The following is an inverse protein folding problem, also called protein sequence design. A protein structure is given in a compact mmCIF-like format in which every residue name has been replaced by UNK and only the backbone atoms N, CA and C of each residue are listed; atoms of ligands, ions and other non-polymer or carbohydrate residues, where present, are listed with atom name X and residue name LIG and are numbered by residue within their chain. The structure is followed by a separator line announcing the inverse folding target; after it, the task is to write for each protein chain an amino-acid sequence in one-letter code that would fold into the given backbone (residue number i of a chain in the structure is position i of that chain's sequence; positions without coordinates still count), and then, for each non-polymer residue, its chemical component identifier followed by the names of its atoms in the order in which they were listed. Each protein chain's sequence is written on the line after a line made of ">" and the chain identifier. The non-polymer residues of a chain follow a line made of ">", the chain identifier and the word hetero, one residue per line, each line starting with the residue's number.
data_IF_878498187715
#
_entry.id   IF_878498187715
#
_cell.length_a   1.000
_cell.length_b   1.000
_cell.length_c   1.000
_cell.angle_alpha   90.00
_cell.angle_beta   90.00
_cell.angle_gamma   90.00
#
_symmetry.space_group_name_H-M   'P 1'
#
loop_
_entity.id
_entity.type
_entity.pdbx_description
1 polymer ?
#
# COMPACT_ATOMS: atom_id res chain seq x y z
N UNK A 1 33.19 11.89 -8.68
CA UNK A 1 32.57 11.36 -7.33
C UNK A 1 31.75 12.69 -6.63
N UNK A 2 31.73 13.66 -6.27
CA UNK A 2 30.51 14.62 -5.89
C UNK A 2 29.36 14.49 -7.11
N UNK A 3 29.20 14.15 -8.35
CA UNK A 3 27.92 14.30 -8.79
C UNK A 3 27.01 12.85 -8.32
N UNK A 4 27.63 11.55 -7.64
CA UNK A 4 26.74 10.46 -7.89
C UNK A 4 26.11 10.57 -6.82
N UNK A 5 26.66 10.94 -5.48
CA UNK A 5 26.19 11.43 -4.00
C UNK A 5 25.64 12.44 -4.30
N UNK A 6 25.24 12.78 -5.30
CA UNK A 6 24.02 13.98 -5.20
C UNK A 6 22.58 13.35 -5.52
N UNK A 7 23.37 12.38 -6.85
CA UNK A 7 22.12 11.84 -7.04
C UNK A 7 21.36 10.96 -6.50
N UNK A 8 22.18 9.94 -5.71
CA UNK A 8 21.56 8.99 -4.43
C UNK A 8 20.84 10.19 -3.63
N UNK A 9 21.13 10.87 -2.93
CA UNK A 9 20.17 11.64 -2.59
C UNK A 9 19.39 12.09 -2.86
N UNK A 10 19.10 13.16 -3.89
CA UNK A 10 18.05 13.32 -4.83
C UNK A 10 16.97 12.24 -4.58
N UNK A 11 17.32 11.07 -5.21
CA UNK A 11 16.51 9.77 -5.58
C UNK A 11 15.82 9.44 -3.86
N UNK A 12 16.86 8.87 -2.88
CA UNK A 12 15.96 8.89 -1.54
C UNK A 12 14.88 9.47 -1.39
N UNK A 13 14.96 10.88 -1.71
CA UNK A 13 14.50 11.89 -0.77
C UNK A 13 12.95 11.91 -1.84
N UNK A 14 13.14 11.85 -2.95
CA UNK A 14 12.25 11.89 -4.17
C UNK A 14 11.12 10.39 -3.58
N UNK A 15 11.94 8.94 -3.37
CA UNK A 15 11.49 7.56 -3.11
C UNK A 15 10.66 7.97 -1.42
N UNK A 16 11.55 8.86 -0.77
CA UNK A 16 10.69 9.13 0.53
C UNK A 16 9.54 9.64 0.65
N UNK A 17 9.47 10.60 -0.05
CA UNK A 17 8.41 11.44 -0.29
C UNK A 17 6.97 10.56 -1.28
N UNK A 18 7.18 9.71 -2.35
CA UNK A 18 6.57 9.28 -3.08
C UNK A 18 6.05 7.87 -2.15
N UNK A 19 6.59 7.64 -1.41
CA UNK A 19 5.95 6.27 -0.23
C UNK A 19 5.03 7.00 0.92
N UNK A 20 5.67 8.37 1.21
CA UNK A 20 4.23 8.96 2.21
C UNK A 20 3.07 9.23 1.08
N UNK A 21 3.32 9.91 -0.17
CA UNK A 21 1.60 9.73 -0.41
C UNK A 21 1.33 8.80 -0.77
N UNK A 22 1.55 7.66 -1.27
CA UNK A 22 1.41 6.55 -1.18
C UNK A 22 0.79 5.86 -0.13
N UNK A 23 1.16 6.32 1.01
CA UNK A 23 1.05 5.36 2.72
C UNK A 23 -0.65 6.17 2.26
N UNK A 24 -0.60 7.72 2.52
CA UNK A 24 -1.97 8.52 2.45
C UNK A 24 -2.91 8.31 1.52
N UNK A 25 -2.50 7.88 0.07
CA UNK A 25 -3.35 7.71 -0.77
C UNK A 25 -4.20 6.57 -0.24
N UNK A 26 -3.33 5.19 -0.06
CA UNK A 26 -4.30 3.72 0.69
C UNK A 26 -4.80 4.42 1.32
N UNK A 27 -4.25 5.03 2.80
CA UNK A 27 -5.33 5.35 3.86
C UNK A 27 -6.98 6.00 3.29
N UNK A 28 -7.09 6.71 2.22
CA UNK A 28 -7.72 7.53 1.85
C UNK A 28 -8.57 6.28 0.65
N UNK A 29 -8.21 4.88 0.10
CA UNK A 29 -8.53 4.13 -0.60
C UNK A 29 -9.13 3.12 -0.12
N UNK A 30 -8.62 2.82 1.48
CA UNK A 30 -9.62 2.19 2.13
C UNK A 30 -10.05 2.52 2.67
N UNK A 31 -10.32 4.00 2.89
CA UNK A 31 -11.65 4.37 3.41
C UNK A 31 -13.21 4.35 2.39
N UNK A 32 -12.54 4.90 1.47
CA UNK A 32 -13.76 4.36 0.47
C UNK A 32 -14.22 2.82 0.50
N UNK A 33 -13.57 1.78 0.40
CA UNK A 33 -13.87 0.77 0.20
C UNK A 33 -15.24 0.64 1.59
N UNK A 34 -15.37 1.09 2.13
CA UNK A 34 -16.59 1.48 3.08
C UNK A 34 -17.95 2.12 2.66
N UNK A 35 -17.89 2.41 1.29
CA UNK A 35 -18.20 3.45 0.89
C UNK A 35 -19.33 3.08 -0.41
N UNK A 36 -17.39 2.48 -0.91
CA UNK A 36 -18.48 1.68 -2.44
C UNK A 36 -19.03 0.16 -1.97
N UNK A 37 -18.50 -0.30 -1.12
CA UNK A 37 -18.78 -2.04 -1.64
C UNK A 37 -20.30 -2.21 -0.88
N UNK A 38 -20.80 -2.61 -1.57
CA UNK A 38 -21.93 -3.17 -1.58
C UNK A 38 -22.24 -4.72 -0.68
N UNK A 39 -21.12 -5.54 -0.83
CA UNK A 39 -20.98 -6.74 -0.14
C UNK A 39 -21.45 -6.36 1.05
N UNK A 40 -22.16 -7.11 1.96
CA UNK A 40 -22.12 -7.48 3.21
C UNK A 40 -21.52 -8.08 4.19
N UNK A 41 -20.75 -8.70 3.45
CA UNK A 41 -19.35 -9.57 4.05
C UNK A 41 -18.11 -8.53 4.59
N UNK A 42 -18.04 -7.16 3.92
CA UNK A 42 -16.98 -6.13 4.65
C UNK A 42 -17.48 -5.51 6.07
N UNK A 43 -18.44 -5.83 6.39
CA UNK A 43 -18.60 -5.38 8.07
C UNK A 43 -18.69 -6.75 9.05
N UNK A 44 -18.37 -7.53 8.79
CA UNK A 44 -18.21 -8.73 9.56
C UNK A 44 -16.65 -8.72 10.10
N UNK A 45 -16.94 -9.41 11.78
CA UNK A 45 -16.01 -8.83 12.82
C UNK A 45 -14.67 -9.02 11.68
N UNK A 46 -14.26 -10.22 11.41
CA UNK A 46 -12.88 -11.02 11.06
C UNK A 46 -12.39 -9.54 9.85
N UNK A 47 -13.35 -8.85 8.87
CA UNK A 47 -13.28 -7.97 8.21
C UNK A 47 -13.18 -6.41 8.70
N UNK A 48 -13.81 -6.11 9.64
CA UNK A 48 -13.72 -5.04 10.66
C UNK A 48 -11.85 -5.04 10.91
N UNK A 49 -11.55 -6.03 11.91
CA UNK A 49 -10.42 -6.57 12.84
C UNK A 49 -9.12 -6.15 11.86
N UNK A 50 -9.48 -7.35 10.36
CA UNK A 50 -8.72 -6.96 9.76
C UNK A 50 -7.98 -5.16 8.61
N UNK A 51 -9.23 -4.22 8.76
CA UNK A 51 -9.15 -3.18 8.42
C UNK A 51 -8.57 -2.20 9.60
N UNK A 52 -8.82 -2.53 10.88
CA UNK A 52 -7.97 -2.22 11.93
C UNK A 52 -6.55 -2.46 12.26
N UNK A 53 -6.49 -3.36 12.16
CA UNK A 53 -5.21 -3.76 12.19
C UNK A 53 -4.40 -3.15 10.80
N UNK A 54 -4.91 -2.69 9.31
CA UNK A 54 -4.23 -2.38 8.22
C UNK A 54 -4.37 -1.25 8.61
N UNK A 55 -5.01 0.19 8.64
CA UNK A 55 -4.62 1.42 9.53
C UNK A 55 -4.22 1.43 10.25
N UNK A 56 -3.79 0.69 11.34
CA UNK A 56 -2.82 1.00 12.31
C UNK A 56 -1.39 0.52 12.13
N UNK A 57 -1.32 -0.66 10.79
CA UNK A 57 0.16 -0.45 10.19
C UNK A 57 0.51 0.88 9.29
N UNK A 58 -0.23 1.54 8.54
CA UNK A 58 -0.86 2.46 7.90
C UNK A 58 0.02 3.64 8.82
N UNK A 59 -0.91 4.01 10.01
CA UNK A 59 -0.34 5.23 10.70
C UNK A 59 0.99 4.77 11.32
N UNK A 60 1.50 3.85 11.78
CA UNK A 60 2.81 3.02 12.33
C UNK A 60 3.87 3.56 11.24
N UNK A 61 3.15 2.90 10.00
CA UNK A 61 4.53 3.09 8.74
C UNK A 61 4.92 4.72 8.53
N UNK A 62 4.10 5.35 8.48
CA UNK A 62 3.67 6.74 8.12
C UNK A 62 4.90 7.39 9.78
N UNK A 63 4.33 7.11 10.62
CA UNK A 63 4.94 7.81 11.48
C UNK A 63 6.44 7.42 11.50
N UNK A 64 6.79 6.28 11.41
CA UNK A 64 8.06 6.04 11.34
C UNK A 64 8.96 6.41 9.91
N UNK A 65 8.11 6.45 8.61
CA UNK A 65 9.06 7.18 7.84
C UNK A 65 8.83 8.49 7.98
N UNK A 66 8.12 8.91 8.30
CA UNK A 66 8.76 10.73 9.09
C UNK A 66 9.95 11.11 9.66
N UNK A 67 9.41 10.02 10.41
CA UNK A 67 10.86 9.60 11.19
C UNK A 67 12.44 9.42 11.15
N UNK A 68 12.26 8.83 9.88
CA UNK A 68 13.11 8.21 8.53
C UNK A 68 14.07 6.38 9.17
N UNK A 69 12.82 6.53 9.64
CA UNK A 69 13.29 5.13 10.27
C UNK A 69 13.11 3.97 9.56
N UNK A 70 14.40 3.17 9.30
CA UNK A 70 14.39 1.84 8.72
C UNK A 70 13.15 0.96 8.57
N UNK A 71 12.42 0.67 9.73
CA UNK A 71 11.57 -0.16 9.70
C UNK A 71 10.54 0.36 9.50
N UNK A 72 10.37 1.83 9.33
CA UNK A 72 9.36 2.66 8.74
C UNK A 72 9.06 2.23 7.17
N UNK A 73 10.08 2.02 6.49
CA UNK A 73 10.48 1.63 4.98
C UNK A 73 10.02 0.05 4.97
N UNK A 74 10.56 -0.86 5.61
CA UNK A 74 10.47 -2.08 5.82
C UNK A 74 8.36 -2.57 6.03
N UNK A 75 8.29 -1.95 7.18
CA UNK A 75 6.28 -2.37 7.31
C UNK A 75 5.77 -1.82 6.09
N UNK A 76 5.77 -0.31 5.60
CA UNK A 76 5.40 0.09 4.35
C UNK A 76 5.59 -0.69 3.01
N UNK A 77 6.57 -1.36 2.91
CA UNK A 77 6.76 -2.20 1.98
C UNK A 77 5.71 -3.49 2.01
N UNK A 78 5.91 -4.38 3.01
CA UNK A 78 5.43 -5.48 3.63
C UNK A 78 3.27 -5.25 3.31
N UNK A 79 3.32 -4.52 3.88
CA UNK A 79 1.89 -3.63 4.19
C UNK A 79 1.37 -3.05 2.31
N UNK A 80 2.25 -2.58 1.43
CA UNK A 80 1.75 -2.82 0.12
C UNK A 80 2.03 -3.52 -0.90
N UNK A 81 2.87 -4.66 -0.07
CA UNK A 81 2.62 -6.18 -1.00
C UNK A 81 1.33 -6.69 -0.56
N UNK A 82 0.99 -6.71 0.84
CA UNK A 82 -0.56 -7.55 1.74
C UNK A 82 -1.50 -6.63 0.82
N UNK A 83 -1.57 -5.70 0.86
CA UNK A 83 -2.93 -4.70 -0.04
C UNK A 83 -2.33 -4.85 -1.49
N UNK A 84 -1.36 -4.97 -2.39
CA UNK A 84 -1.87 -5.41 -3.48
C UNK A 84 -1.97 -6.51 -4.03
N UNK A 85 -1.73 -7.57 -3.34
CA UNK A 85 -1.96 -9.21 -3.06
C UNK A 85 -3.39 -9.06 -2.61
N UNK A 86 -3.97 -8.60 -1.83
CA UNK A 86 -5.45 -8.42 -1.28
C UNK A 86 -6.38 -7.67 -2.48
N UNK A 87 -5.84 -7.03 -2.76
CA UNK A 87 -6.87 -6.38 -4.26
C UNK A 87 -6.55 -7.00 -5.55
N UNK A 88 -5.77 -7.71 -5.69
CA UNK A 88 -5.43 -8.72 -6.72
C UNK A 88 -6.19 -10.10 -6.64
N UNK A 89 -6.62 -10.53 -5.56
CA UNK A 89 -7.13 -11.57 -5.10
C UNK A 89 -8.88 -11.30 -5.31
N UNK A 90 -8.98 -10.07 -4.78
CA UNK A 90 -10.52 -9.52 -5.07
C UNK A 90 -11.05 -9.28 -6.19
N UNK A 91 -9.74 -9.44 -7.54
CA UNK A 91 -11.06 -9.31 -8.48
C UNK A 91 -9.93 -10.57 -9.81
N UNK A 92 -9.70 -11.31 -8.62
CA UNK A 92 -9.48 -12.54 -9.52
C UNK A 92 -10.17 -13.11 -10.83
N UNK A 93 -11.43 -12.89 -10.01
CA UNK A 93 -12.79 -13.07 -11.37
C UNK A 93 -12.07 -12.55 -12.52
N UNK A 94 -11.76 -11.41 -12.81
CA UNK A 94 -11.03 -10.93 -13.77
C UNK A 94 -10.66 -11.50 -15.24
N UNK A 95 -9.86 -12.45 -14.51
CA UNK A 95 -8.88 -13.03 -15.44
C UNK A 95 -9.52 -14.71 -15.47
N UNK A 96 -9.88 -15.10 -14.24
CA UNK A 96 -9.85 -16.68 -13.71
C UNK A 96 -11.64 -17.04 -13.54
N UNK A 97 -12.50 -16.13 -14.00
CA UNK A 97 -13.89 -16.76 -14.04
C UNK A 97 -14.66 -16.84 -12.62
N UNK A 98 -13.59 -16.89 -11.69
CA UNK A 98 -14.11 -16.89 -9.73
C UNK A 98 -13.17 -16.33 -8.91
N UNK A 99 -13.96 -16.48 -7.55
CA UNK A 99 -13.84 -15.87 -6.44
C UNK A 99 -13.07 -16.13 -5.73
N UNK A 100 -12.15 -15.73 -4.72
CA UNK A 100 -11.18 -16.55 -4.01
C UNK A 100 -11.64 -15.76 -2.60
N UNK A 101 -11.62 -14.37 -2.15
CA UNK A 101 -11.64 -14.21 -1.12
C UNK A 101 -13.26 -13.76 -0.22
N UNK A 102 -13.57 -13.28 -1.62
CA UNK A 102 -15.39 -13.03 -1.06
C UNK A 102 -16.12 -12.87 -2.02
N UNK A 103 -17.14 -12.93 -2.11
CA UNK A 103 -18.08 -12.66 -2.98
C UNK A 103 -17.97 -11.59 -4.25
N UNK A 104 -18.45 -11.98 -5.93
CA UNK A 104 -17.88 -11.14 -6.78
C UNK A 104 -17.65 -9.73 -6.39
N UNK A 105 -17.21 -8.62 -6.59
CA UNK A 105 -17.00 -7.31 -6.48
C UNK A 105 -18.12 -6.37 -7.61
N UNK A 106 -18.71 -5.27 -7.71
CA UNK A 106 -19.50 -4.92 -8.69
C UNK A 106 -18.12 -4.15 -9.36
N UNK A 107 -18.64 -3.32 -10.58
CA UNK A 107 -17.57 -2.34 -11.20
C UNK A 107 -17.35 -1.26 -10.59
N UNK A 108 -17.74 -0.81 -10.02
CA UNK A 108 -16.73 0.67 -9.06
C UNK A 108 -15.83 0.29 -7.97
N UNK A 109 -16.62 -1.08 -7.44
CA UNK A 109 -15.00 -1.56 -6.49
C UNK A 109 -14.35 -2.83 -7.09
N UNK A 110 -14.23 -2.89 -8.69
CA UNK A 110 -13.48 -3.51 -9.42
C UNK A 110 -12.31 -2.51 -10.11
N UNK A 111 -12.86 -1.46 -10.42
CA UNK A 111 -12.05 0.00 -10.83
C UNK A 111 -10.91 0.32 -9.98
N UNK A 112 -11.94 0.83 -8.55
CA UNK A 112 -11.43 1.32 -7.51
C UNK A 112 -10.12 0.31 -6.99
N UNK A 113 -10.43 -1.22 -7.02
CA UNK A 113 -9.51 -1.76 -6.53
C UNK A 113 -7.89 -1.78 -7.59
N UNK A 114 -8.88 -1.66 -8.79
CA UNK A 114 -6.88 -1.69 -9.72
C UNK A 114 -6.52 -0.18 -9.64
N UNK A 115 -7.12 0.89 -8.87
CA UNK A 115 -6.50 1.81 -8.55
C UNK A 115 -5.42 1.83 -7.21
N UNK A 116 -6.36 1.15 -6.36
CA UNK A 116 -5.63 0.87 -5.41
C UNK A 116 -4.39 0.11 -5.34
N UNK A 117 -4.22 -0.77 -6.27
CA UNK A 117 -3.30 -2.06 -6.78
C UNK A 117 -1.99 -1.39 -7.32
N UNK A 118 -2.62 -0.05 -8.67
CA UNK A 118 -1.42 0.68 -8.94
C UNK A 118 -0.59 1.68 -7.97
N UNK A 119 -1.41 2.38 -7.08
CA UNK A 119 -0.71 2.82 -5.86
C UNK A 119 0.08 2.02 -4.84
N UNK A 120 -0.46 0.70 -4.41
CA UNK A 120 0.46 -0.58 -3.66
C UNK A 120 1.70 -0.27 -4.71
N UNK A 121 0.95 -0.65 -5.79
CA UNK A 121 2.70 -1.10 -6.90
C UNK A 121 4.14 -0.24 -6.30
N UNK A 122 3.24 1.61 -6.63
CA UNK A 122 4.23 2.56 -6.46
C UNK A 122 4.81 2.53 -5.08
N UNK A 123 3.99 2.12 -4.15
CA UNK A 123 4.16 2.01 -2.61
C UNK A 123 5.49 0.96 -2.20
N UNK A 124 5.48 -0.37 -2.95
CA UNK A 124 6.35 -1.47 -3.13
C UNK A 124 7.71 -0.87 -3.17
N UNK A 125 7.87 -0.23 -5.00
CA UNK A 125 8.84 -0.04 -5.72
C UNK A 125 9.47 1.32 -4.41
N UNK A 126 9.15 2.42 -3.91
CA UNK A 126 8.76 3.52 -3.59
C UNK A 126 9.97 3.05 -2.37
N UNK A 127 9.40 2.22 -1.33
CA UNK A 127 9.94 1.73 -0.05
C UNK A 127 10.93 0.69 -0.11
N UNK A 128 10.79 0.10 -1.12
CA UNK A 128 12.58 -1.15 -1.51
C UNK A 128 13.55 -0.05 -1.82
N UNK A 129 13.19 1.01 -2.64
CA UNK A 129 14.20 1.96 -3.03
C UNK A 129 14.39 2.95 -2.01
N UNK A 130 14.15 2.87 -0.88
CA UNK A 130 14.35 4.04 -0.03
C UNK A 130 14.99 3.29 0.78
N UNK A 131 14.39 1.91 1.31
CA UNK A 131 15.10 0.94 1.88
C UNK A 131 16.68 0.53 1.94
N UNK A 132 16.64 0.33 0.75
CA UNK A 132 18.26 0.16 0.53
C UNK A 132 18.73 1.04 0.29
N UNK A 133 18.45 2.42 0.29
CA UNK A 133 19.29 3.56 0.20
C UNK A 133 20.08 3.36 1.46
N UNK A 134 19.05 3.58 2.35
CA UNK A 134 19.12 3.76 3.74
C UNK A 134 20.11 2.65 4.52
N UNK A 135 20.38 1.38 3.69
CA UNK A 135 21.17 1.03 4.04
C UNK A 135 22.85 1.73 3.97
N UNK A 136 23.02 1.99 3.04
CA UNK A 136 24.27 2.52 1.92
C UNK A 136 24.54 3.98 2.73
N UNK A 137 23.77 4.08 3.78
CA UNK A 137 24.10 5.44 4.78
C UNK A 137 24.67 5.77 6.32
N UNK A 138 24.57 4.33 6.46
CA UNK A 138 25.35 3.41 7.37
C UNK A 138 26.56 2.94 7.39
#
# INVERSE_FOLDING_TARGET
>A
MKGTVNKERTSLTSNHKLLLVCLFALGIIGTTYYYFDTRKEVYQVQWLAGSISWYSMISFSIIKVLGKKKTGYLVAGILSWTTFAFLMLDNWYTVFHGTVIATRPDYVMTVRNFIGAGIAALGILSSHNAFNKMKNKI
#
